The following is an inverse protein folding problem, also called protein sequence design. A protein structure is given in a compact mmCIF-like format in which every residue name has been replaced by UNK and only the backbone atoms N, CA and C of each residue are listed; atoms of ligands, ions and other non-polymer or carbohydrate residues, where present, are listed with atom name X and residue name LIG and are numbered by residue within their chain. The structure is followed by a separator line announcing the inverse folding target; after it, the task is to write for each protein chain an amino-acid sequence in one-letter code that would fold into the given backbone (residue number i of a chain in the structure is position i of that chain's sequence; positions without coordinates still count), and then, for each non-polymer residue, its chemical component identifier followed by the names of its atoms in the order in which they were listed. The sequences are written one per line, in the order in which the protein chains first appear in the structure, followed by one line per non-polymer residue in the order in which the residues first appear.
data_IF_701854801147
#
_entry.id   IF_701854801147
#
_cell.length_a   1.000
_cell.length_b   1.000
_cell.length_c   1.000
_cell.angle_alpha   90.00
_cell.angle_beta   90.00
_cell.angle_gamma   90.00
#
_symmetry.space_group_name_H-M   'P 1'
#
loop_
_entity.id
_entity.type
_entity.pdbx_description
1 polymer ?
#
# COMPACT_ATOMS: atom_id res chain seq x y z
N UNK A 1 -11.08 -14.39 -41.94
CA UNK A 1 -10.81 -15.45 -40.58
C UNK A 1 -9.36 -15.19 -39.30
N UNK A 2 -8.45 -15.13 -40.14
CA UNK A 2 -7.61 -15.72 -39.60
C UNK A 2 -6.64 -14.09 -39.24
N UNK A 3 -6.77 -13.12 -39.80
CA UNK A 3 -6.62 -11.64 -39.33
C UNK A 3 -7.42 -11.40 -37.82
N UNK A 4 -8.32 -11.62 -38.14
CA UNK A 4 -9.53 -11.49 -36.76
C UNK A 4 -9.02 -12.36 -35.09
N UNK A 5 -8.37 -13.89 -35.45
CA UNK A 5 -7.76 -14.53 -34.51
C UNK A 5 -6.61 -13.91 -34.79
N UNK A 6 -5.63 -13.56 -35.09
CA UNK A 6 -4.81 -12.68 -35.12
C UNK A 6 -4.57 -11.63 -33.76
N UNK A 7 -5.41 -10.94 -34.31
CA UNK A 7 -6.25 -9.39 -33.13
C UNK A 7 -6.05 -10.13 -31.77
N UNK A 8 -7.15 -11.22 -31.82
CA UNK A 8 -7.46 -11.67 -30.50
C UNK A 8 -6.30 -12.23 -29.90
N UNK A 9 -5.15 -12.71 -30.36
CA UNK A 9 -4.48 -13.34 -29.69
C UNK A 9 -2.76 -12.41 -29.31
N UNK A 10 -3.03 -10.97 -30.31
CA UNK A 10 -2.39 -10.11 -29.53
C UNK A 10 -2.92 -9.36 -28.38
N UNK A 11 -4.27 -9.43 -28.52
CA UNK A 11 -4.93 -8.51 -27.87
C UNK A 11 -4.66 -9.62 -26.45
N UNK A 12 -4.73 -10.99 -25.68
CA UNK A 12 -4.69 -11.52 -25.09
C UNK A 12 -2.99 -11.65 -24.71
N UNK A 13 -2.40 -11.55 -25.65
CA UNK A 13 -0.94 -11.11 -25.43
C UNK A 13 -0.39 -10.30 -24.47
N UNK A 14 -0.97 -9.05 -24.85
CA UNK A 14 -0.97 -7.73 -24.29
C UNK A 14 -1.31 -7.93 -23.24
N UNK A 15 -3.08 -8.36 -23.00
CA UNK A 15 -3.76 -8.15 -21.64
C UNK A 15 -2.69 -8.89 -20.53
N UNK A 16 -2.22 -9.99 -21.05
CA UNK A 16 -2.21 -10.81 -20.10
C UNK A 16 -0.52 -10.42 -19.53
N UNK A 17 0.39 -9.68 -20.51
CA UNK A 17 1.86 -9.22 -20.20
C UNK A 17 1.04 -7.80 -18.95
N UNK A 18 0.15 -6.65 -19.43
CA UNK A 18 -0.47 -5.83 -18.26
C UNK A 18 -0.65 -5.57 -16.95
N UNK A 19 -1.19 -7.16 -17.30
CA UNK A 19 -1.48 -7.65 -15.68
C UNK A 19 -0.24 -8.48 -14.68
N UNK A 20 0.86 -9.41 -15.56
CA UNK A 20 1.52 -9.89 -14.75
C UNK A 20 3.16 -9.06 -14.69
N UNK A 21 3.25 -8.16 -15.14
CA UNK A 21 4.84 -7.54 -15.63
C UNK A 21 4.59 -6.55 -14.48
N UNK A 22 5.52 -6.92 -13.74
CA UNK A 22 5.94 -6.00 -12.35
C UNK A 22 6.44 -4.97 -12.66
N UNK A 23 6.41 -3.51 -12.31
CA UNK A 23 7.00 -2.49 -12.89
C UNK A 23 7.54 -1.95 -11.28
N UNK A 24 8.27 -1.12 -11.27
CA UNK A 24 9.66 -0.41 -10.51
C UNK A 24 9.62 0.66 -10.51
N UNK A 25 8.62 1.55 -9.31
CA UNK A 25 8.09 2.51 -9.96
C UNK A 25 9.48 3.01 -8.75
N UNK A 26 10.14 3.82 -9.31
CA UNK A 26 11.29 4.48 -8.82
C UNK A 26 10.90 6.12 -7.95
N UNK A 27 11.10 6.61 -6.58
CA UNK A 27 10.90 7.95 -6.29
C UNK A 27 12.21 8.67 -5.51
N UNK A 28 12.60 9.53 -5.52
CA UNK A 28 13.50 10.15 -4.62
C UNK A 28 12.86 11.22 -4.06
N UNK A 29 13.12 11.31 -2.87
CA UNK A 29 12.18 12.47 -1.92
C UNK A 29 13.32 12.94 -0.81
N UNK A 30 13.91 14.34 -1.13
CA UNK A 30 14.84 14.73 -0.18
C UNK A 30 13.81 15.02 0.93
N UNK A 31 15.30 14.23 1.86
CA UNK A 31 14.57 14.48 3.31
C UNK A 31 15.87 14.76 4.23
N UNK A 32 15.78 15.20 5.55
CA UNK A 32 16.75 15.46 6.50
C UNK A 32 17.21 14.41 7.13
N UNK A 33 17.98 13.86 6.49
CA UNK A 33 19.00 12.64 6.85
C UNK A 33 20.59 12.23 7.07
N UNK A 34 21.07 12.01 7.48
CA UNK A 34 22.61 10.92 7.86
C UNK A 34 22.80 10.17 6.82
N UNK A 35 22.18 9.45 6.23
CA UNK A 35 22.43 8.10 5.07
C UNK A 35 21.21 8.38 4.43
N UNK A 36 21.23 7.86 3.00
CA UNK A 36 20.39 7.31 2.68
C UNK A 36 19.42 5.89 2.70
N UNK A 37 18.19 6.42 2.68
CA UNK A 37 16.92 5.21 3.34
C UNK A 37 16.73 4.45 1.86
N UNK A 38 16.67 3.41 1.74
CA UNK A 38 15.32 2.77 0.89
C UNK A 38 14.23 2.48 1.37
N UNK A 39 13.15 2.46 0.79
CA UNK A 39 11.94 1.96 1.23
C UNK A 39 11.19 1.42 0.19
N UNK A 40 11.18 0.12 0.11
CA UNK A 40 9.96 -0.67 -0.67
C UNK A 40 8.58 -0.99 0.02
N UNK A 41 7.88 -0.32 -0.83
CA UNK A 41 6.14 -0.22 -0.65
C UNK A 41 5.38 -1.95 -1.39
N UNK A 42 4.87 -2.39 -0.42
CA UNK A 42 3.91 -3.62 -1.51
C UNK A 42 2.36 -3.47 -1.03
N UNK A 43 1.59 -3.27 -1.89
CA UNK A 43 0.62 -3.07 -1.73
C UNK A 43 -0.89 -4.01 -2.22
N UNK A 44 -1.97 -4.32 -1.92
CA UNK A 44 -3.29 -4.46 -2.67
C UNK A 44 -2.54 -5.69 -4.04
N UNK A 45 -2.28 -6.51 -3.05
CA UNK A 45 -1.93 -8.41 -3.70
C UNK A 45 -2.86 -9.13 -4.05
N UNK A 46 -3.76 -8.89 -3.33
CA UNK A 46 -5.51 -9.74 -3.44
C UNK A 46 -4.95 -10.64 -3.65
N UNK A 47 -3.86 -11.78 -2.66
CA UNK A 47 -3.24 -13.38 -3.04
C UNK A 47 -3.04 -13.50 -4.54
N UNK A 48 -2.97 -12.40 -5.17
CA UNK A 48 -2.36 -12.68 -6.27
C UNK A 48 -0.96 -13.20 -6.47
N UNK A 49 -0.54 -14.50 -7.34
CA UNK A 49 0.34 -14.74 -7.16
C UNK A 49 1.71 -13.83 -8.35
N UNK A 50 2.70 -14.34 -8.25
CA UNK A 50 4.03 -13.84 -9.26
C UNK A 50 4.93 -14.80 -9.43
N UNK A 51 4.81 -15.52 -10.20
CA UNK A 51 5.62 -16.87 -10.07
C UNK A 51 5.13 -18.30 -8.67
N UNK A 52 5.57 -19.31 -8.89
CA UNK A 52 5.68 -20.30 -7.51
C UNK A 52 5.53 -19.58 -5.99
N UNK A 53 4.95 -19.41 -5.24
CA UNK A 53 4.62 -18.85 -3.96
C UNK A 53 5.42 -17.45 -4.04
N UNK A 54 4.89 -16.48 -5.14
CA UNK A 54 5.50 -15.35 -5.32
C UNK A 54 6.85 -15.18 -4.79
N UNK A 55 7.73 -16.15 -5.81
CA UNK A 55 8.90 -16.23 -5.77
C UNK A 55 9.84 -14.94 -6.90
N UNK A 56 9.28 -14.50 -8.23
CA UNK A 56 8.87 -13.42 -8.75
C UNK A 56 8.99 -12.28 -8.11
N UNK A 57 8.07 -11.92 -7.38
CA UNK A 57 8.17 -10.76 -6.38
C UNK A 57 8.94 -10.86 -5.89
N UNK A 58 9.36 -11.90 -4.97
CA UNK A 58 10.60 -11.74 -3.67
C UNK A 58 11.99 -11.14 -3.99
N UNK A 59 12.00 -12.01 -5.37
CA UNK A 59 13.72 -11.27 -6.11
C UNK A 59 13.71 -10.54 -6.17
N UNK A 60 12.23 -9.78 -7.49
CA UNK A 60 12.19 -8.69 -7.55
C UNK A 60 12.16 -7.32 -6.18
N UNK A 61 11.93 -8.21 -5.26
CA UNK A 61 12.23 -6.73 -3.82
C UNK A 61 13.51 -6.67 -3.82
N UNK A 62 14.15 -8.20 -3.46
CA UNK A 62 15.71 -8.51 -2.96
C UNK A 62 16.54 -7.55 -3.39
N UNK A 63 16.44 -8.10 -5.12
CA UNK A 63 17.34 -6.82 -5.88
C UNK A 63 17.24 -5.70 -6.12
N UNK A 64 16.12 -5.16 -5.01
CA UNK A 64 15.85 -3.30 -5.15
C UNK A 64 16.63 -2.87 -3.75
N UNK A 65 17.39 -4.13 -3.23
CA UNK A 65 18.39 -3.91 -1.68
C UNK A 65 17.47 -2.83 -0.60
N UNK A 66 16.22 -3.10 -0.58
CA UNK A 66 15.27 -2.09 0.92
C UNK A 66 15.86 -2.06 2.08
N UNK A 67 16.06 -1.06 2.79
CA UNK A 67 16.13 -0.88 4.21
C UNK A 67 15.04 -1.86 5.27
N UNK A 68 14.40 -1.40 4.31
CA UNK A 68 12.73 -1.56 5.03
C UNK A 68 11.50 -1.90 4.20
N UNK A 69 10.81 -2.44 4.84
CA UNK A 69 9.18 -2.47 3.61
C UNK A 69 7.91 -2.22 4.19
N UNK A 70 7.03 -1.25 3.63
CA UNK A 70 5.85 -0.86 4.05
C UNK A 70 5.11 -1.76 3.40
N UNK A 71 4.15 -2.22 4.06
CA UNK A 71 3.09 -3.12 3.36
C UNK A 71 1.50 -2.39 3.48
N UNK A 72 1.16 -1.40 2.83
CA UNK A 72 -0.25 -0.83 2.92
C UNK A 72 -1.48 -1.18 2.60
N UNK A 73 -1.18 -2.43 3.17
CA UNK A 73 -2.81 -3.54 2.66
C UNK A 73 -2.78 -4.07 2.03
N UNK A 74 -4.19 -4.87 2.03
CA UNK A 74 -5.30 -5.75 0.91
C UNK A 74 -4.21 -6.92 0.19
N UNK A 75 -3.07 -6.82 0.87
CA UNK A 75 -2.35 -8.40 0.79
C UNK A 75 -3.03 -9.43 0.46
N UNK A 76 -3.65 -9.76 1.75
CA UNK A 76 -4.72 -10.76 1.72
C UNK A 76 -6.42 -10.50 1.26
N UNK A 77 -6.45 -11.51 0.17
CA UNK A 77 -7.89 -11.34 -0.38
C UNK A 77 -9.04 -11.95 0.44
N UNK A 78 -10.27 -11.02 0.79
CA UNK A 78 -11.05 -11.49 2.30
C UNK A 78 -11.58 -12.89 2.28
N UNK A 79 -11.38 -13.02 1.05
CA UNK A 79 -11.74 -14.97 0.70
C UNK A 79 -10.75 -16.05 1.27
N UNK A 80 -9.84 -15.52 2.07
CA UNK A 80 -8.44 -15.89 2.43
C UNK A 80 -8.29 -17.63 2.27
N UNK A 81 -8.25 -17.96 0.73
CA UNK A 81 -7.89 -18.91 0.21
C UNK A 81 -6.74 -19.04 0.11
N UNK A 82 -5.78 -18.16 -0.22
CA UNK A 82 -4.49 -18.34 -0.02
C UNK A 82 -3.61 -17.44 1.38
N UNK A 83 -4.14 -17.45 2.79
CA UNK A 83 -3.67 -16.85 3.95
C UNK A 83 -2.28 -17.21 4.26
N UNK A 84 -2.03 -18.48 3.94
CA UNK A 84 -0.78 -18.95 4.83
C UNK A 84 0.82 -18.97 3.41
N UNK A 85 0.16 -19.22 2.34
CA UNK A 85 1.09 -18.67 1.49
C UNK A 85 1.52 -17.31 1.32
N UNK A 86 0.76 -16.49 1.29
CA UNK A 86 0.56 -14.73 1.71
C UNK A 86 2.16 -14.48 3.43
N UNK A 87 0.84 -15.59 4.05
CA UNK A 87 2.39 -15.45 5.08
C UNK A 87 3.40 -15.60 4.82
N UNK A 88 3.51 -16.51 4.66
CA UNK A 88 4.78 -17.58 4.73
C UNK A 88 5.48 -16.05 3.08
N UNK A 89 5.10 -15.89 2.17
CA UNK A 89 5.80 -14.81 1.47
C UNK A 89 6.43 -13.76 2.13
N UNK A 90 5.11 -12.99 3.31
CA UNK A 90 5.55 -12.37 3.96
C UNK A 90 6.92 -12.31 4.86
N UNK A 91 6.37 -13.56 5.37
CA UNK A 91 7.72 -13.86 6.43
C UNK A 91 9.34 -14.39 5.96
N UNK A 92 9.04 -14.68 4.51
CA UNK A 92 10.20 -14.95 4.11
C UNK A 92 11.07 -13.64 3.58
N UNK A 93 10.79 -12.53 3.78
CA UNK A 93 11.45 -11.32 2.93
C UNK A 93 11.56 -10.79 4.83
N UNK A 94 10.78 -10.63 5.57
CA UNK A 94 10.73 -10.25 7.08
C UNK A 94 12.35 -10.74 7.61
N UNK A 95 12.67 -11.73 7.46
CA UNK A 95 13.78 -12.58 7.66
C UNK A 95 15.12 -12.09 7.56
N UNK A 96 14.91 -11.24 6.19
CA UNK A 96 16.38 -10.31 6.03
C UNK A 96 15.99 -9.02 5.96
N UNK A 97 14.56 -8.40 5.90
CA UNK A 97 14.27 -7.10 5.74
C UNK A 97 13.11 -6.94 6.82
N UNK A 98 13.22 -5.97 7.29
CA UNK A 98 12.29 -5.58 8.42
C UNK A 98 10.52 -4.69 7.42
N UNK A 99 9.43 -5.88 7.74
CA UNK A 99 8.14 -5.26 7.15
C UNK A 99 7.50 -4.85 8.54
N UNK A 100 6.42 -3.72 7.85
CA UNK A 100 5.77 -2.67 8.90
C UNK A 100 4.66 -2.82 8.11
N UNK A 101 3.54 -3.59 8.57
CA UNK A 101 2.09 -3.77 8.02
C UNK A 101 0.76 -3.06 8.70
N UNK A 102 0.16 -2.30 7.82
CA UNK A 102 -1.14 -2.39 8.06
C UNK A 102 -2.02 -2.86 7.28
N UNK A 103 -3.00 -3.46 7.69
CA UNK A 103 -4.65 -3.93 7.49
C UNK A 103 -5.24 -2.71 6.49
N UNK A 104 -5.83 -3.65 5.12
CA UNK A 104 -6.39 -3.00 4.37
C UNK A 104 -7.94 -3.47 4.29
N UNK A 105 -8.81 -2.90 3.38
CA UNK A 105 -10.36 -3.21 3.79
C UNK A 105 -10.77 -4.71 3.43
N UNK A 106 -9.71 -5.46 2.49
CA UNK A 106 -9.84 -6.71 2.38
C UNK A 106 -9.86 -7.96 3.66
N UNK A 107 -8.77 -7.18 4.07
CA UNK A 107 -8.58 -8.09 5.45
C UNK A 107 -9.85 -7.48 6.43
N UNK A 108 -9.67 -6.34 6.68
CA UNK A 108 -10.71 -5.46 8.11
C UNK A 108 -11.98 -5.93 7.77
N UNK A 109 -12.47 -6.34 6.43
CA UNK A 109 -14.11 -7.08 5.79
C UNK A 109 -13.75 -8.86 6.28
N UNK A 110 -13.02 -9.28 6.52
CA UNK A 110 -12.81 -10.92 6.75
C UNK A 110 -12.92 -10.95 8.23
N UNK A 111 -14.39 -12.15 8.19
CA UNK A 111 -14.85 -12.50 9.58
C UNK A 111 -13.52 -12.95 10.56
N UNK A 112 -12.48 -13.29 9.99
CA UNK A 112 -11.47 -14.08 10.51
C UNK A 112 -9.92 -13.21 10.29
N UNK A 113 -10.20 -11.74 10.90
CA UNK A 113 -8.85 -11.09 10.49
C UNK A 113 -8.11 -10.42 11.92
N UNK A 114 -8.59 -11.34 12.84
CA UNK A 114 -7.91 -11.42 14.56
C UNK A 114 -6.85 -12.74 13.63
N UNK A 115 -7.16 -13.60 13.31
CA UNK A 115 -6.26 -14.86 12.61
C UNK A 115 -5.22 -14.76 11.67
N UNK A 116 -5.55 -13.23 10.88
CA UNK A 116 -4.67 -12.98 10.02
C UNK A 116 -3.65 -11.88 10.99
N UNK A 117 -3.70 -11.28 12.01
CA UNK A 117 -3.17 -10.29 12.51
C UNK A 117 -2.37 -11.38 13.40
N UNK A 118 -3.25 -12.52 13.96
CA UNK A 118 -1.80 -13.23 15.04
C UNK A 118 -1.35 -14.33 14.00
N UNK A 119 -1.23 -14.63 12.82
CA UNK A 119 -0.13 -15.23 12.12
C UNK A 119 0.36 -13.91 11.62
N UNK A 120 0.48 -13.28 10.96
CA UNK A 120 1.59 -12.24 11.04
C UNK A 120 2.12 -11.57 11.84
N UNK A 121 2.12 -11.10 12.98
CA UNK A 121 2.29 -11.32 14.34
C UNK A 121 3.23 -12.37 15.02
N UNK A 122 2.77 -14.09 14.50
CA UNK A 122 3.64 -14.86 14.74
C UNK A 122 4.92 -15.23 14.10
N UNK A 123 4.89 -14.81 12.96
CA UNK A 123 5.76 -14.64 11.82
C UNK A 123 7.03 -13.47 12.00
N UNK A 124 6.75 -12.78 12.92
CA UNK A 124 7.58 -11.36 13.52
C UNK A 124 7.42 -10.15 12.43
N UNK A 125 6.55 -10.00 12.07
CA UNK A 125 5.53 -8.89 10.99
C UNK A 125 5.47 -7.96 11.96
N UNK A 126 5.78 -6.90 12.07
CA UNK A 126 5.08 -5.52 13.03
C UNK A 126 4.00 -4.99 12.05
N UNK A 127 2.74 -5.62 12.77
CA UNK A 127 1.66 -5.08 12.51
C UNK A 127 1.18 -3.94 13.40
N UNK A 128 0.62 -2.87 12.48
CA UNK A 128 0.44 -1.46 13.01
C UNK A 128 -0.77 -0.87 13.38
N UNK A 129 -1.78 -0.93 14.38
CA UNK A 129 -3.01 -0.69 14.47
C UNK A 129 -3.34 0.43 15.58
N UNK A 130 -3.12 1.75 14.65
CA UNK A 130 -3.05 2.94 15.76
C UNK A 130 -1.48 2.81 16.67
N UNK A 131 -1.01 2.18 15.94
CA UNK A 131 0.35 2.35 16.60
C UNK A 131 1.45 3.01 16.03
N UNK A 132 2.82 3.67 16.75
CA UNK A 132 3.84 4.10 16.34
C UNK A 132 5.22 3.05 16.91
N UNK A 133 5.70 2.66 15.92
CA UNK A 133 7.18 1.95 15.60
C UNK A 133 8.18 3.10 15.88
N UNK A 134 9.23 2.84 16.43
CA UNK A 134 10.24 4.14 16.48
C UNK A 134 11.60 3.14 16.26
N UNK A 135 11.98 3.27 14.96
CA UNK A 135 13.19 2.33 14.62
C UNK A 135 14.99 3.18 14.29
N UNK A 136 15.87 2.80 14.12
CA UNK A 136 16.89 3.49 13.90
C UNK A 136 17.30 2.73 12.41
N UNK A 137 17.69 3.48 11.24
CA UNK A 137 17.72 2.62 9.97
C UNK A 137 18.66 3.58 9.56
N UNK A 138 20.56 3.21 9.58
CA UNK A 138 21.40 3.57 8.80
C UNK A 138 21.48 5.01 10.36
N UNK A 139 21.54 4.86 10.62
CA UNK A 139 21.76 6.39 11.72
C UNK A 139 20.39 7.46 11.97
N UNK A 140 19.81 7.00 10.92
CA UNK A 140 18.31 7.74 10.82
C UNK A 140 17.36 7.75 11.56
N UNK A 141 16.71 7.94 12.64
CA UNK A 141 15.66 7.98 13.33
C UNK A 141 14.09 7.56 12.64
N UNK A 142 13.12 7.16 12.54
CA UNK A 142 12.45 6.96 11.49
C UNK A 142 11.34 6.21 12.49
N UNK A 143 9.93 6.94 12.54
CA UNK A 143 8.93 6.76 13.02
C UNK A 143 7.83 6.44 12.43
N UNK A 144 7.14 5.25 12.69
CA UNK A 144 6.48 4.91 11.85
C UNK A 144 4.97 4.87 12.19
N UNK A 145 3.96 5.47 11.70
CA UNK A 145 2.50 5.64 11.90
C UNK A 145 1.60 4.21 11.20
N UNK A 146 1.41 3.11 12.05
CA UNK A 146 -0.09 2.53 10.98
C UNK A 146 -1.02 2.78 11.44
N UNK A 147 -2.36 3.47 10.53
CA UNK A 147 -3.43 3.43 10.83
C UNK A 147 -4.48 2.21 10.86
N UNK A 148 -4.98 1.62 11.50
CA UNK A 148 -6.32 0.76 11.61
C UNK A 148 -7.80 1.72 11.22
N UNK A 149 -8.04 1.50 9.39
CA UNK A 149 -8.80 2.65 9.01
C UNK A 149 -9.77 1.46 8.76
N UNK A 150 -11.13 1.53 9.47
CA UNK A 150 -12.26 0.85 9.26
C UNK A 150 -13.16 2.01 8.30
N UNK A 151 -13.40 0.91 6.89
CA UNK A 151 -14.51 1.86 6.02
C UNK A 151 -15.69 1.97 6.86
N UNK A 152 -16.19 2.95 6.60
CA UNK A 152 -17.84 3.15 7.07
C UNK A 152 -18.46 2.27 6.15
N UNK A 153 -19.64 2.28 6.45
CA UNK A 153 -20.80 1.28 5.32
C UNK A 153 -21.02 1.65 3.92
N UNK A 154 -21.59 0.60 3.00
CA UNK A 154 -21.69 1.20 1.73
C UNK A 154 -22.87 2.46 1.99
N UNK A 155 -22.22 3.85 1.32
CA UNK A 155 -23.59 4.71 1.06
C UNK A 155 -23.17 6.24 2.36
N UNK A 156 -22.26 5.65 3.05
CA UNK A 156 -21.65 7.18 3.95
C UNK A 156 -20.24 7.63 3.25
N UNK A 157 -20.62 8.77 2.29
CA UNK A 157 -19.24 9.30 2.04
C UNK A 157 -18.16 9.13 3.10
N UNK A 158 -17.27 8.49 2.97
CA UNK A 158 -15.65 8.45 3.73
C UNK A 158 -15.50 9.44 4.61
N UNK A 159 -15.83 8.92 6.14
CA UNK A 159 -15.42 9.35 7.40
C UNK A 159 -14.84 8.24 7.71
N UNK A 160 -13.26 8.02 7.66
CA UNK A 160 -12.08 7.33 8.26
C UNK A 160 -12.74 7.50 9.95
N UNK A 161 -13.47 7.49 10.23
CA UNK A 161 -13.37 6.91 11.68
C UNK A 161 -12.30 6.19 12.15
N UNK A 162 -11.42 6.40 12.75
CA UNK A 162 -10.90 4.98 13.54
C UNK A 162 -11.41 4.35 14.51
N UNK A 163 -12.32 4.18 14.03
CA UNK A 163 -12.77 2.77 14.73
C UNK A 163 -11.83 1.60 14.78
N UNK A 164 -10.98 2.09 15.97
CA UNK A 164 -9.86 0.75 16.38
C UNK A 164 -10.91 -0.62 17.16
N UNK A 165 -10.59 -1.55 16.42
CA UNK A 165 -10.85 -2.79 16.93
C UNK A 165 -10.32 -2.97 18.26
N UNK A 166 -9.99 -2.04 18.93
CA UNK A 166 -8.98 -2.00 20.03
C UNK A 166 -8.85 -0.66 20.73
N UNK A 167 -9.28 0.13 20.66
CA UNK A 167 -9.68 1.65 21.69
C UNK A 167 -10.34 2.43 20.61
N UNK A 168 -11.04 4.02 21.00
CA UNK A 168 -11.58 4.82 20.94
C UNK A 168 -10.09 6.18 20.63
N UNK A 169 -8.82 5.53 20.22
CA UNK A 169 -7.87 6.82 20.27
C UNK A 169 -8.47 7.65 19.29
N UNK A 170 -8.48 8.58 19.47
CA UNK A 170 -9.03 9.54 18.42
C UNK A 170 -7.43 10.03 17.53
N UNK A 171 -7.86 10.14 16.58
CA UNK A 171 -6.85 10.07 15.52
C UNK A 171 -5.93 11.15 15.50
N UNK A 172 -6.03 12.60 16.08
CA UNK A 172 -5.84 13.65 16.89
C UNK A 172 -4.83 13.40 17.99
N UNK A 173 -5.09 12.32 19.04
CA UNK A 173 -4.17 12.23 19.79
C UNK A 173 -2.91 11.58 18.89
N UNK A 174 -3.39 10.54 17.82
CA UNK A 174 -2.33 9.61 17.64
C UNK A 174 -1.24 10.29 16.25
N UNK A 175 -1.65 11.09 16.31
CA UNK A 175 -0.90 12.23 15.15
C UNK A 175 -0.10 13.44 16.19
N UNK A 176 -0.77 13.91 17.19
CA UNK A 176 -0.25 14.76 18.59
C UNK A 176 1.59 13.62 18.74
N UNK A 177 0.97 12.40 18.54
CA UNK A 177 2.03 11.92 19.43
C UNK A 177 2.99 11.30 18.56
N UNK A 178 2.70 11.34 17.22
CA UNK A 178 3.99 11.20 16.46
C UNK A 178 4.31 12.26 15.85
N UNK A 179 3.94 13.87 15.88
CA UNK A 179 4.39 15.25 15.98
C UNK A 179 5.60 15.74 16.92
N UNK A 180 5.05 14.72 18.16
CA UNK A 180 6.20 14.92 19.44
C UNK A 180 7.76 14.56 19.00
N UNK A 181 7.66 13.29 18.29
CA UNK A 181 8.90 12.88 18.61
C UNK A 181 9.80 13.02 17.14
N UNK A 182 11.24 13.24 17.52
CA UNK A 182 12.18 13.66 16.47
C UNK A 182 12.40 12.45 15.20
N UNK A 183 12.88 13.15 14.15
CA UNK A 183 13.27 12.10 12.92
C UNK A 183 12.08 12.37 11.99
N UNK A 184 12.09 11.52 11.09
CA UNK A 184 11.70 11.12 9.95
C UNK A 184 10.16 10.40 10.36
N UNK A 185 9.06 10.95 10.15
CA UNK A 185 7.52 10.67 10.24
C UNK A 185 7.24 10.12 8.96
N UNK A 186 6.54 8.56 9.25
CA UNK A 186 6.02 8.05 8.05
C UNK A 186 4.71 7.51 8.47
N UNK A 187 3.64 7.71 7.80
CA UNK A 187 2.45 7.11 7.78
C UNK A 187 1.94 6.02 7.03
N UNK A 188 1.15 5.05 7.80
CA UNK A 188 0.80 3.61 6.46
C UNK A 188 -0.62 4.16 6.84
N UNK A 189 -1.12 4.09 5.91
CA UNK A 189 -2.71 4.20 5.78
C UNK A 189 -3.00 3.83 4.55
N UNK A 190 -4.06 2.94 4.44
CA UNK A 190 -4.80 2.12 3.31
C UNK A 190 -5.30 3.56 2.12
N UNK A 191 -5.76 4.10 2.63
CA UNK A 191 -7.02 5.27 1.62
C UNK A 191 -6.29 5.99 1.17
N UNK A 192 -5.39 6.46 -0.02
CA UNK A 192 -4.92 7.53 -0.29
C UNK A 192 -6.23 9.02 -0.16
N UNK A 193 -7.66 8.82 -0.08
CA UNK A 193 -8.06 10.01 0.04
C UNK A 193 -8.16 10.63 1.16
N UNK A 194 -7.72 10.29 2.75
CA UNK A 194 -7.56 10.55 3.41
C UNK A 194 -6.51 11.37 4.17
N UNK A 195 -6.08 11.93 2.60
CA UNK A 195 -4.99 12.68 2.35
C UNK A 195 -5.73 14.02 2.61
N UNK A 196 -6.53 14.52 1.96
CA UNK A 196 -6.99 15.80 1.72
C UNK A 196 -8.72 15.83 1.80
N UNK A 197 -9.19 14.63 1.35
CA UNK A 197 -10.87 14.78 1.22
C UNK A 197 -11.82 14.97 2.03
N UNK A 198 -11.15 15.21 3.53
CA UNK A 198 -12.11 14.91 4.53
C UNK A 198 -11.94 16.32 4.97
N UNK A 199 -12.87 17.89 5.06
CA UNK A 199 -12.68 18.92 5.21
C UNK A 199 -11.82 18.92 7.24
N UNK A 200 -12.23 18.05 7.92
CA UNK A 200 -12.63 17.86 9.39
C UNK A 200 -11.27 16.80 9.72
N UNK A 201 -11.07 15.27 8.87
CA UNK A 201 -10.26 14.45 8.79
C UNK A 201 -8.67 14.37 8.50
N UNK A 202 -8.65 15.38 7.19
CA UNK A 202 -7.92 15.64 6.48
C UNK A 202 -6.16 15.39 7.00
N UNK A 203 -5.60 14.45 6.76
CA UNK A 203 -4.10 14.08 7.32
C UNK A 203 -3.51 14.85 6.74
N UNK A 204 -3.07 15.21 5.55
CA UNK A 204 -2.19 16.54 5.97
C UNK A 204 -2.20 17.68 6.39
N UNK A 205 -3.36 17.90 7.46
CA UNK A 205 -2.90 19.05 8.29
C UNK A 205 -2.37 18.92 9.29
N UNK A 206 -1.63 17.45 9.56
CA UNK A 206 -1.09 16.95 10.77
C UNK A 206 0.78 17.17 10.12
N UNK A 207 1.70 17.19 10.73
CA UNK A 207 3.02 17.06 10.65
C UNK A 207 3.73 16.31 10.40
N UNK A 208 3.88 15.86 9.05
CA UNK A 208 4.84 14.22 9.26
C UNK A 208 5.07 14.57 7.83
N UNK A 209 6.12 13.44 7.50
CA UNK A 209 7.30 13.75 6.21
C UNK A 209 6.29 12.59 5.05
N UNK A 210 6.01 11.80 5.53
CA UNK A 210 5.48 10.47 3.81
C UNK A 210 4.62 10.10 4.39
N UNK A 211 2.99 9.74 3.76
CA UNK A 211 2.06 9.36 3.93
C UNK A 211 2.46 8.04 2.95
N UNK A 212 2.14 6.48 2.70
CA UNK A 212 2.12 5.79 2.12
C UNK A 212 0.88 4.92 1.81
N UNK A 213 -0.17 4.81 0.59
CA UNK A 213 -1.02 4.41 0.19
C UNK A 213 -1.44 3.28 -0.21
N UNK A 214 -2.35 2.40 -0.83
CA UNK A 214 -2.81 1.89 -1.54
C UNK A 214 -4.03 1.97 -1.92
N UNK A 215 -4.50 1.09 -1.86
CA UNK A 215 -6.60 1.29 -2.64
C UNK A 215 -6.70 1.22 -4.19
N UNK A 216 -6.06 2.51 -3.83
CA UNK A 216 -6.62 2.87 -5.74
C UNK A 216 -6.65 2.25 -7.21
N UNK A 217 -5.83 1.03 -6.91
CA UNK A 217 -5.34 0.16 -7.66
C UNK A 217 -4.82 1.01 -8.91
N UNK A 218 -4.04 1.87 -8.93
CA UNK A 218 -3.75 3.11 -10.05
C UNK A 218 -5.28 3.52 -10.93
N UNK A 219 -6.61 3.31 -10.44
CA UNK A 219 -7.61 4.23 -11.12
C UNK A 219 -8.10 2.98 -12.08
N UNK A 220 -7.81 1.61 -11.75
CA UNK A 220 -7.74 0.47 -12.93
C UNK A 220 -7.45 -0.07 -14.17
N UNK A 221 -7.75 1.23 -14.74
CA UNK A 221 -7.45 1.59 -16.01
C UNK A 221 -6.79 3.04 -16.43
N UNK A 222 -5.43 3.07 -17.12
CA UNK A 222 -5.07 4.34 -16.97
C UNK A 222 -4.99 4.87 -18.14
N UNK A 223 -5.64 5.82 -18.57
CA UNK A 223 -5.86 6.36 -19.95
C UNK A 223 -4.58 7.30 -20.41
N UNK A 224 -3.72 7.08 -21.64
CA UNK A 224 -3.17 7.96 -22.10
C UNK A 224 -3.79 9.97 -21.84
N UNK A 225 -3.26 10.94 -21.20
CA UNK A 225 -3.50 11.75 -21.50
C UNK A 225 -5.07 12.41 -20.59
N UNK A 226 -5.43 11.09 -20.37
CA UNK A 226 -6.70 11.58 -19.32
C UNK A 226 -6.07 10.89 -17.78
N UNK A 227 -5.73 10.11 -17.59
CA UNK A 227 -5.21 9.48 -16.68
C UNK A 227 -5.70 8.17 -15.95
N UNK A 228 -6.01 7.80 -14.73
CA UNK A 228 -7.24 6.60 -13.81
C UNK A 228 -8.31 7.32 -14.28
N UNK A 229 -8.77 5.90 -14.66
CA UNK A 229 -10.42 5.98 -14.83
C UNK A 229 -11.56 5.89 -13.68
N UNK A 230 -11.35 4.49 -12.46
CA UNK A 230 -11.76 4.83 -11.42
C UNK A 230 -11.02 4.34 -10.63
N UNK A 231 -11.30 5.05 -9.05
CA UNK A 231 -10.89 4.18 -7.86
C UNK A 231 -12.01 3.80 -6.96
N UNK A 232 -11.91 2.85 -5.96
CA UNK A 232 -12.58 2.93 -4.69
C UNK A 232 -12.30 3.94 -3.90
N UNK A 233 -13.66 4.09 -3.28
CA UNK A 233 -13.66 5.83 -2.58
C UNK A 233 -13.32 6.63 -3.14
N UNK A 234 -12.89 6.82 -4.83
CA UNK A 234 -12.91 8.26 -5.15
C UNK A 234 -13.51 8.37 -6.19
N UNK A 235 -14.14 6.98 -6.99
CA UNK A 235 -15.41 7.33 -8.24
C UNK A 235 -14.41 7.50 -9.45
N UNK A 236 -15.30 8.26 -10.22
CA UNK A 236 -14.78 8.23 -11.92
C UNK A 236 -13.84 9.88 -11.40
N UNK A 237 -12.42 9.00 -12.46
CA UNK A 237 -11.53 10.22 -12.46
C UNK A 237 -10.92 10.58 -10.92
N UNK A 238 -10.18 9.22 -10.63
CA UNK A 238 -9.80 9.50 -9.55
C UNK A 238 -8.13 10.66 -8.97
N UNK A 239 -8.67 11.41 -8.29
CA UNK A 239 -7.40 12.31 -8.09
C UNK A 239 -6.14 11.75 -7.80
N UNK A 240 -5.80 10.77 -6.79
CA UNK A 240 -5.12 9.77 -5.76
C UNK A 240 -5.28 8.36 -6.68
N UNK A 241 -4.44 8.26 -7.58
CA UNK A 241 -3.95 6.92 -8.23
C UNK A 241 -2.98 6.39 -8.19
N UNK A 242 -1.89 6.84 -8.62
CA UNK A 242 -0.73 6.70 -8.57
C UNK A 242 0.72 7.44 -8.46
N UNK A 243 1.87 6.88 -7.85
CA UNK A 243 2.90 8.55 -7.34
C UNK A 243 2.64 9.27 -6.46
N UNK A 244 3.25 10.70 -6.61
CA UNK A 244 3.43 11.19 -5.40
C UNK A 244 2.79 12.59 -5.62
N UNK A 245 2.05 12.85 -4.41
CA UNK A 245 0.97 14.32 -4.15
C UNK A 245 1.81 15.21 -2.82
N UNK A 246 1.13 16.30 -2.64
CA UNK A 246 1.11 17.06 -1.52
C UNK A 246 2.72 17.78 -2.06
N UNK A 247 2.81 18.94 -1.09
CA UNK A 247 3.87 19.92 -1.00
C UNK A 247 4.68 19.71 0.00
N UNK A 248 4.21 20.13 0.72
CA UNK A 248 4.66 20.05 2.84
C UNK A 248 4.82 18.56 2.76
N UNK A 249 3.71 18.02 3.25
CA UNK A 249 3.85 16.24 3.54
C UNK A 249 3.61 15.05 2.06
N UNK A 250 4.35 14.50 1.60
CA UNK A 250 4.30 13.33 0.52
C UNK A 250 3.26 12.33 0.56
N UNK A 251 2.32 12.07 -0.03
CA UNK A 251 1.69 10.77 -0.06
C UNK A 251 1.91 9.82 -1.34
N UNK A 252 2.40 8.99 -1.29
CA UNK A 252 2.90 8.03 -2.28
C UNK A 252 1.72 6.76 -2.39
N UNK A 253 1.36 7.16 -3.71
CA UNK A 253 0.01 5.99 -3.68
C UNK A 253 -0.01 4.96 -4.69
N UNK A 254 0.51 3.82 -4.42
CA UNK A 254 0.90 2.77 -4.84
C UNK A 254 -0.49 2.27 -6.27
N UNK A 255 0.26 1.70 -7.32
CA UNK A 255 -1.32 1.43 -8.42
C UNK A 255 -1.49 -0.78 -7.61
N UNK A 256 -0.85 -0.79 -6.77
CA UNK A 256 -0.88 -2.05 -7.02
C UNK A 256 -0.38 -3.50 -6.81
N UNK A 257 -0.28 -4.06 -6.39
CA UNK A 257 0.55 -5.80 -6.92
C UNK A 257 -0.68 -6.52 -8.01
N UNK A 258 -2.09 -6.64 -6.80
CA UNK A 258 -3.40 -7.54 -7.21
C UNK A 258 -4.03 -6.95 -8.21
N UNK A 259 -4.84 -7.64 -8.43
CA UNK A 259 -6.32 -7.07 -9.10
C UNK A 259 -7.48 -6.70 -8.35
N UNK A 260 -8.06 -5.54 -8.02
CA UNK A 260 -9.14 -5.32 -7.64
C UNK A 260 -10.22 -6.26 -8.52
N UNK A 261 -11.70 -5.51 -7.64
CA UNK A 261 -12.86 -6.49 -8.24
C UNK A 261 -12.88 -6.54 -9.89
N UNK A 262 -12.23 -6.40 -10.71
CA UNK A 262 -12.22 -6.28 -12.55
C UNK A 262 -10.99 -6.81 -12.25
N UNK A 263 -11.16 -8.15 -12.94
CA UNK A 263 -9.84 -8.79 -13.56
C UNK A 263 -8.79 -8.35 -13.84
N UNK A 264 -8.60 -7.05 -15.40
CA UNK A 264 -7.73 -6.55 -16.48
C UNK A 264 -7.31 -5.26 -15.77
N UNK A 265 -6.18 -4.66 -16.17
CA UNK A 265 -5.38 -4.20 -15.95
C UNK A 265 -4.96 -3.59 -17.30
N UNK A 266 -5.30 -2.33 -17.75
CA UNK A 266 -4.85 -1.75 -18.99
C UNK A 266 -3.78 -0.30 -19.20
N UNK A 267 -2.87 -0.26 -19.30
CA UNK A 267 -1.96 0.51 -19.07
C UNK A 267 -1.34 0.69 -17.67
N UNK A 268 -1.67 0.15 -16.91
CA UNK A 268 -1.63 0.00 -15.59
C UNK A 268 -1.44 -1.74 -15.15
N UNK A 269 0.35 -1.37 -15.25
CA UNK A 269 0.79 -2.65 -14.68
C UNK A 269 0.79 -2.29 -13.37
N UNK A 270 0.90 -4.33 -12.63
CA UNK A 270 1.38 -4.13 -11.19
C UNK A 270 2.67 -3.71 -10.71
N UNK A 271 2.74 -2.68 -9.52
CA UNK A 271 3.33 -1.64 -8.97
C UNK A 271 4.28 -1.93 -7.90
N UNK A 272 5.36 -2.25 -7.92
CA UNK A 272 6.95 -1.82 -6.65
C UNK A 272 7.36 -1.10 -6.56
N UNK A 273 6.88 -0.25 -5.82
CA UNK A 273 7.07 1.40 -5.75
C UNK A 273 8.42 1.34 -4.71
N UNK A 274 9.67 1.80 -5.06
CA UNK A 274 10.78 2.58 -4.30
C UNK A 274 10.85 3.52 -4.09
N UNK A 275 11.19 4.00 -2.72
CA UNK A 275 11.34 5.25 -2.08
C UNK A 275 12.71 5.57 -1.54
N UNK A 276 13.75 6.19 -2.23
CA UNK A 276 14.74 6.68 -1.62
C UNK A 276 14.68 7.97 -0.92
N UNK A 277 14.79 8.04 0.43
CA UNK A 277 15.52 9.10 1.12
C UNK A 277 16.56 9.68 0.88
N UNK A 278 16.99 10.72 0.21
CA UNK A 278 18.33 11.55 0.59
C UNK A 278 18.30 12.64 0.89
#
# INVERSE_FOLDING_TARGET
MEIIIAIAMLTGVFCYYQNNKIVITNIKLKQKINNKVRIAQISDLHSKEFGKNNDILYKKIIEQKPDIIVATGDLIDSSMKKLDEIIEFCSSINKDIPMYYILGNNEMRCSRVSEIVEKLKKNKICVLENEIESIEVKGNKINILGLAEKRIDEGELFYSKVNSRYGTENIEKIFSRLERLDGIKIVLSHYPENFEYVEEGAYSKYNFDIMFSGHAHGGQFILPGIGGIFAPGQGLFPKYYKGVYGEKNKLIVSRGLGNSRFPLRLFNRPDLVIVDLI
#
